data_IF_854240386658
#
_entry.id   IF_854240386658
#
_cell.length_a   1.000
_cell.length_b   1.000
_cell.length_c   1.000
_cell.angle_alpha   90.00
_cell.angle_beta   90.00
_cell.angle_gamma   90.00
#
_symmetry.space_group_name_H-M   'P 1'
#
loop_
_entity.id
_entity.type
_entity.pdbx_description
1 polymer ?
#
# COMPACT_ATOMS: atom_id res chain seq x y z
N UNK A 1 52.20 -35.28 -19.19
CA UNK A 1 51.27 -35.81 -20.64
C UNK A 1 50.39 -35.78 -19.42
N UNK A 2 49.57 -34.30 -20.33
CA UNK A 2 47.69 -33.69 -19.90
C UNK A 2 47.76 -33.61 -18.23
N UNK A 3 47.20 -32.80 -17.76
CA UNK A 3 46.57 -31.38 -18.78
C UNK A 3 45.71 -30.53 -17.78
N UNK A 4 46.23 -29.12 -17.29
CA UNK A 4 44.70 -28.71 -16.70
C UNK A 4 44.37 -27.86 -17.48
N UNK A 5 43.47 -27.34 -17.52
CA UNK A 5 42.42 -25.91 -17.10
C UNK A 5 41.50 -25.78 -16.49
N UNK A 6 41.31 -24.78 -15.53
CA UNK A 6 40.33 -23.75 -15.01
C UNK A 6 38.94 -23.49 -14.57
N UNK A 7 38.56 -23.22 -13.87
CA UNK A 7 37.78 -22.64 -13.20
C UNK A 7 36.47 -22.64 -12.49
N UNK A 8 36.16 -21.91 -11.42
CA UNK A 8 35.41 -21.96 -10.89
C UNK A 8 35.62 -21.38 -9.08
N UNK A 9 36.07 -20.03 -8.78
CA UNK A 9 35.76 -19.43 -7.81
C UNK A 9 34.40 -19.27 -7.02
N UNK A 10 33.67 -19.97 -6.11
CA UNK A 10 32.59 -19.71 -5.40
C UNK A 10 33.25 -19.92 -4.05
N UNK A 11 33.47 -19.46 -3.11
CA UNK A 11 33.61 -19.08 -1.96
C UNK A 11 32.25 -19.83 -1.04
N UNK A 12 31.81 -20.60 -0.09
CA UNK A 12 30.77 -20.74 0.95
C UNK A 12 31.47 -19.85 1.68
N UNK A 13 30.60 -18.59 1.53
CA UNK A 13 30.16 -17.54 2.75
C UNK A 13 29.03 -18.30 3.17
N UNK A 14 28.74 -19.18 4.10
CA UNK A 14 27.82 -19.41 4.73
C UNK A 14 28.05 -18.16 5.66
N UNK A 15 26.67 -17.39 5.95
CA UNK A 15 26.71 -16.20 6.79
C UNK A 15 26.24 -16.74 8.36
N UNK A 16 26.71 -16.97 9.01
CA UNK A 16 26.49 -16.67 10.24
C UNK A 16 25.43 -15.97 11.10
N UNK A 17 23.94 -16.60 10.35
CA UNK A 17 22.88 -16.25 11.68
C UNK A 17 22.94 -15.95 12.99
N UNK A 18 23.90 -16.32 13.81
CA UNK A 18 24.14 -15.60 14.98
C UNK A 18 24.39 -14.21 15.16
N UNK A 19 25.02 -13.46 14.47
CA UNK A 19 25.57 -12.34 14.45
C UNK A 19 24.15 -11.16 13.95
N UNK A 20 23.00 -11.48 13.54
CA UNK A 20 21.95 -10.63 13.29
C UNK A 20 21.29 -10.69 14.71
N UNK A 21 21.51 -9.22 15.06
CA UNK A 21 20.82 -8.63 16.41
C UNK A 21 19.98 -8.13 15.30
N UNK A 22 18.08 -8.57 15.77
CA UNK A 22 16.96 -8.92 15.36
C UNK A 22 16.26 -7.23 15.34
N UNK A 23 16.82 -6.37 16.45
CA UNK A 23 16.92 -5.04 16.89
C UNK A 23 17.14 -4.15 15.58
N UNK A 24 18.85 -4.37 15.78
CA UNK A 24 19.32 -3.38 14.22
C UNK A 24 19.53 -3.06 13.05
N UNK A 25 18.47 -2.57 12.84
CA UNK A 25 18.32 -2.31 11.16
C UNK A 25 19.39 -2.41 10.41
N UNK A 26 19.54 -3.16 9.56
CA UNK A 26 20.71 -3.14 8.39
C UNK A 26 20.84 -1.60 7.67
N UNK A 27 19.86 -0.92 7.83
CA UNK A 27 20.42 0.42 7.21
C UNK A 27 19.58 1.32 8.23
N UNK A 28 20.18 2.62 8.76
CA UNK A 28 19.62 3.53 9.40
C UNK A 28 18.10 4.09 8.60
N UNK A 29 17.15 3.98 9.62
CA UNK A 29 16.24 4.54 8.88
C UNK A 29 16.09 5.93 8.80
N UNK A 30 16.05 6.76 7.63
CA UNK A 30 16.28 8.00 7.27
C UNK A 30 15.04 8.47 7.79
N UNK A 31 14.99 10.04 8.59
CA UNK A 31 13.72 10.52 8.50
C UNK A 31 12.54 10.61 7.12
N UNK A 32 13.63 10.93 6.88
CA UNK A 32 12.77 10.78 5.03
C UNK A 32 11.77 9.46 4.67
N UNK A 33 12.44 8.14 5.43
CA UNK A 33 11.40 7.51 5.38
C UNK A 33 10.21 7.22 6.09
N UNK A 34 10.18 8.04 7.25
CA UNK A 34 8.70 8.31 8.34
C UNK A 34 7.64 8.93 7.38
N UNK A 35 6.63 8.50 6.91
CA UNK A 35 5.60 9.49 7.05
C UNK A 35 5.10 10.53 8.23
N UNK A 36 5.47 11.70 7.54
CA UNK A 36 5.24 12.47 8.95
C UNK A 36 3.92 12.50 10.04
N UNK A 37 4.20 12.28 11.13
CA UNK A 37 3.08 11.61 11.79
C UNK A 37 1.71 13.46 11.64
N UNK A 38 0.31 13.35 11.76
CA UNK A 38 -0.72 13.95 11.66
C UNK A 38 -0.60 14.29 10.20
N UNK A 39 0.15 14.12 9.41
CA UNK A 39 -0.19 14.30 7.56
C UNK A 39 -1.16 13.31 7.00
N UNK A 40 -2.06 13.87 6.28
CA UNK A 40 -3.03 12.98 5.27
C UNK A 40 -2.63 11.43 5.00
N UNK A 41 -1.49 12.04 4.80
CA UNK A 41 -1.12 9.99 4.46
C UNK A 41 -0.68 9.48 5.34
N UNK A 42 -0.59 9.64 6.57
CA UNK A 42 -0.37 8.79 8.00
C UNK A 42 -1.68 8.66 8.28
N UNK A 43 -2.75 9.31 8.26
CA UNK A 43 -3.88 9.40 8.65
C UNK A 43 -4.33 8.16 7.66
N UNK A 44 -4.48 8.19 6.48
CA UNK A 44 -4.97 7.04 5.66
C UNK A 44 -4.42 5.98 5.72
N UNK A 45 -2.96 6.06 5.53
CA UNK A 45 -2.15 4.97 6.25
C UNK A 45 -3.00 3.90 7.24
N UNK A 46 -3.14 4.33 8.41
CA UNK A 46 -3.79 4.04 9.53
C UNK A 46 -5.27 3.75 9.27
N UNK A 47 -6.29 4.92 8.52
CA UNK A 47 -7.35 4.26 8.21
C UNK A 47 -7.61 2.68 7.68
N UNK A 48 -6.65 2.98 6.21
CA UNK A 48 -6.70 1.61 5.41
C UNK A 48 -6.63 0.23 5.82
N UNK A 49 -5.42 0.71 7.17
CA UNK A 49 -4.82 -0.44 7.63
C UNK A 49 -5.69 -1.26 8.51
N UNK A 50 -6.44 -0.23 9.24
CA UNK A 50 -7.47 -0.67 10.36
C UNK A 50 -8.57 -1.39 9.56
N UNK A 51 -8.98 -0.89 9.27
CA UNK A 51 -10.20 -1.04 8.09
C UNK A 51 -9.99 -2.61 7.47
N UNK A 52 -9.09 -2.55 6.82
CA UNK A 52 -8.22 -3.83 6.02
C UNK A 52 -8.21 -4.87 6.59
N UNK A 53 -7.51 -4.66 7.96
CA UNK A 53 -7.89 -6.11 9.42
C UNK A 53 -8.86 -6.53 9.68
N UNK A 54 -9.69 -5.20 9.89
CA UNK A 54 -11.25 -5.80 10.19
C UNK A 54 -12.18 -6.47 9.08
N UNK A 55 -11.99 -6.09 7.51
CA UNK A 55 -12.97 -6.42 7.07
C UNK A 55 -12.49 -7.93 6.39
N UNK A 56 -10.78 -8.42 6.64
CA UNK A 56 -10.37 -9.58 6.24
C UNK A 56 -10.51 -10.97 7.38
N UNK A 57 -11.43 -10.02 8.58
CA UNK A 57 -11.30 -10.82 9.86
C UNK A 57 -12.87 -11.69 9.53
N UNK A 58 -13.71 -11.44 8.35
CA UNK A 58 -14.50 -12.16 7.54
C UNK A 58 -14.06 -12.86 6.69
N UNK A 59 -14.27 -13.97 6.49
CA UNK A 59 -14.09 -15.26 5.69
C UNK A 59 -14.06 -14.74 4.42
N UNK A 60 -15.16 -14.08 4.06
CA UNK A 60 -15.79 -14.04 2.35
C UNK A 60 -14.88 -12.54 2.35
N UNK A 61 -14.11 -12.22 3.00
CA UNK A 61 -13.64 -10.82 2.12
C UNK A 61 -11.89 -10.96 2.44
N UNK A 62 -11.49 -12.30 2.97
CA UNK A 62 -9.97 -12.39 3.35
C UNK A 62 -8.92 -11.62 2.69
N UNK A 63 -9.49 -11.66 0.88
CA UNK A 63 -8.81 -11.52 0.25
C UNK A 63 -8.79 -9.79 -0.29
N UNK A 64 -9.35 -8.93 0.51
CA UNK A 64 -9.45 -7.36 0.45
C UNK A 64 -8.21 -6.75 0.67
N UNK A 65 -8.26 -5.95 -0.63
CA UNK A 65 -7.24 -4.93 -0.37
C UNK A 65 -7.60 -4.01 -0.73
N UNK A 66 -6.77 -2.77 -0.38
CA UNK A 66 -7.20 -1.41 -1.05
C UNK A 66 -6.46 -1.04 -2.49
N UNK A 67 -7.19 -0.12 -3.35
CA UNK A 67 -6.73 0.24 -4.56
C UNK A 67 -5.16 0.79 -3.69
N UNK A 68 -4.51 1.61 -4.56
CA UNK A 68 -3.08 1.36 -4.58
C UNK A 68 -3.48 3.36 -4.21
N UNK A 69 -2.30 3.83 -3.21
CA UNK A 69 -2.73 5.83 -3.01
C UNK A 69 -4.05 6.03 -2.62
N UNK A 70 -4.10 7.42 -3.01
CA UNK A 70 -5.58 7.75 -2.59
C UNK A 70 -5.69 9.18 -3.54
N UNK A 71 -6.62 9.95 -3.73
CA UNK A 71 -6.45 11.00 -4.38
C UNK A 71 -6.90 11.82 -3.31
N UNK A 72 -6.52 13.12 -3.16
CA UNK A 72 -6.24 14.49 -2.22
C UNK A 72 -6.67 15.40 -3.45
N UNK A 73 -7.44 16.08 -2.32
CA UNK A 73 -8.01 17.96 -3.65
C UNK A 73 -8.08 18.81 -2.66
N UNK A 74 -7.93 20.05 -2.55
CA UNK A 74 -7.72 21.45 -1.73
C UNK A 74 -9.16 21.66 -2.34
N UNK A 75 -10.28 21.74 -1.32
CA UNK A 75 -11.19 22.87 -1.84
C UNK A 75 -10.97 24.18 -1.44
N UNK A 76 -10.81 25.19 -2.73
CA UNK A 76 -10.57 26.67 -2.30
C UNK A 76 -11.98 27.45 -1.95
N UNK A 77 -12.88 27.31 -2.33
CA UNK A 77 -13.96 27.80 -3.14
C UNK A 77 -15.47 26.97 -2.25
N UNK A 78 -16.60 27.88 -2.80
CA UNK A 78 -17.79 27.42 -2.62
C UNK A 78 -18.21 26.74 -3.86
N UNK A 79 -18.04 27.28 -4.64
CA UNK A 79 -18.35 26.28 -6.00
C UNK A 79 -17.34 25.28 -6.18
N UNK A 80 -16.88 24.75 -5.69
CA UNK A 80 -16.08 24.06 -5.52
C UNK A 80 -16.45 23.00 -4.84
N UNK A 81 -16.93 23.13 -3.95
CA UNK A 81 -17.28 22.44 -2.81
C UNK A 81 -18.47 21.70 -3.40
N UNK A 82 -19.30 22.78 -3.60
CA UNK A 82 -20.60 21.84 -4.30
C UNK A 82 -20.93 21.22 -5.71
N UNK A 83 -19.76 21.28 -6.32
CA UNK A 83 -19.22 20.30 -7.57
C UNK A 83 -18.94 19.05 -7.15
N UNK A 84 -17.81 19.29 -6.17
CA UNK A 84 -17.51 18.01 -4.64
C UNK A 84 -18.98 17.14 -4.39
N UNK A 85 -19.21 18.03 -3.57
CA UNK A 85 -20.79 17.41 -2.60
C UNK A 85 -21.55 16.78 -3.85
N UNK A 86 -21.93 17.66 -4.67
CA UNK A 86 -22.39 16.96 -5.70
C UNK A 86 -22.33 15.84 -6.13
N UNK A 87 -21.02 15.67 -6.89
CA UNK A 87 -20.09 14.24 -7.58
C UNK A 87 -20.52 13.15 -6.25
N UNK A 88 -19.86 13.17 -5.22
CA UNK A 88 -20.22 12.59 -3.46
C UNK A 88 -21.24 11.73 -3.29
N UNK A 89 -22.56 12.95 -3.70
CA UNK A 89 -23.99 12.19 -3.50
C UNK A 89 -24.40 11.82 -4.84
N UNK A 90 -23.73 11.79 -5.75
CA UNK A 90 -24.58 10.99 -7.10
C UNK A 90 -24.12 10.35 -7.80
N UNK A 91 -22.43 9.92 -7.06
CA UNK A 91 -21.61 9.10 -7.86
C UNK A 91 -22.60 7.40 -7.54
N UNK A 92 -22.95 7.24 -6.97
CA UNK A 92 -23.83 5.78 -6.54
C UNK A 92 -24.93 5.55 -7.95
N UNK A 93 -26.27 6.53 -7.69
CA UNK A 93 -26.78 6.19 -8.45
C UNK A 93 -26.51 6.62 -10.13
N UNK A 94 -25.86 7.57 -10.53
CA UNK A 94 -25.28 7.91 -11.49
C UNK A 94 -24.19 6.41 -12.56
N UNK A 95 -23.48 5.89 -11.28
CA UNK A 95 -22.87 4.50 -12.05
C UNK A 95 -23.58 3.39 -12.32
N UNK A 96 -25.11 3.50 -11.51
CA UNK A 96 -26.28 2.01 -11.64
C UNK A 96 -26.37 2.84 -13.07
N UNK A 97 -26.63 3.58 -13.49
CA UNK A 97 -27.64 4.15 -14.61
C UNK A 97 -26.67 4.35 -15.80
N UNK A 98 -25.55 4.40 -15.48
CA UNK A 98 -24.94 4.23 -17.03
C UNK A 98 -24.35 3.09 -17.38
N UNK A 99 -24.28 1.88 -16.48
CA UNK A 99 -23.70 0.81 -16.60
C UNK A 99 -24.50 -0.52 -16.24
N UNK A 100 -25.70 -0.15 -15.92
CA UNK A 100 -26.95 -1.11 -15.61
C UNK A 100 -26.59 -1.33 -13.81
N UNK A 101 -27.44 -2.24 -13.00
CA UNK A 101 -27.47 -2.84 -11.76
C UNK A 101 -26.39 -3.93 -12.13
N UNK A 102 -25.29 -4.19 -12.17
CA UNK A 102 -24.31 -5.18 -11.97
C UNK A 102 -23.08 -4.88 -11.16
N UNK A 103 -23.08 -6.01 -10.50
CA UNK A 103 -21.79 -5.88 -9.27
C UNK A 103 -20.79 -4.82 -9.92
N UNK A 104 -20.05 -4.45 -9.08
CA UNK A 104 -18.90 -3.95 -9.26
C UNK A 104 -17.84 -4.63 -9.45
N UNK A 105 -16.81 -5.06 -10.32
CA UNK A 105 -15.53 -6.05 -10.94
C UNK A 105 -14.96 -6.11 -9.11
N UNK A 106 -14.08 -6.79 -9.20
CA UNK A 106 -13.04 -7.52 -7.78
C UNK A 106 -12.20 -5.76 -7.48
#
# INVERSE_FOLDING_TARGET
MHNAPTGGNAGNDYIDHHKIDPHKPEKPIKISDYRMPGSIGSIIQGFKTVTQRVIRYNDKYHAFEWQRDYHDHIIRNAGEYDRIAAYIRNNRPEWELKHGAMIPPP
#
